data_IF_934113566355
#
_entry.id   IF_934113566355
#
_cell.length_a   1.000
_cell.length_b   1.000
_cell.length_c   1.000
_cell.angle_alpha   90.00
_cell.angle_beta   90.00
_cell.angle_gamma   90.00
#
_symmetry.space_group_name_H-M   'P 1'
#
loop_
_entity.id
_entity.type
_entity.pdbx_description
1 polymer ?
#
# COMPACT_ATOMS: atom_id res chain seq x y z
N UNK A 1 19.80 -13.71 0.04
CA UNK A 1 18.45 -12.31 0.06
C UNK A 1 18.00 -12.88 -1.16
N UNK A 2 17.57 -14.21 -1.34
CA UNK A 2 16.10 -14.72 -2.58
C UNK A 2 15.30 -13.85 -2.55
N UNK A 3 14.70 -12.91 -3.70
CA UNK A 3 13.41 -12.98 -3.28
C UNK A 3 12.99 -11.87 -3.25
N UNK A 4 14.07 -10.56 -2.26
CA UNK A 4 13.58 -9.35 -2.08
C UNK A 4 13.83 -8.58 -3.09
N UNK A 5 14.65 -8.73 -3.98
CA UNK A 5 15.45 -7.71 -5.10
C UNK A 5 14.94 -8.51 -6.10
N UNK A 6 14.16 -7.56 -7.10
CA UNK A 6 14.57 -7.83 -8.76
C UNK A 6 15.82 -7.19 -9.14
N UNK A 7 16.42 -6.54 -8.74
CA UNK A 7 17.51 -5.68 -9.34
C UNK A 7 18.20 -5.08 -8.00
N UNK A 8 19.21 -5.81 -7.02
CA UNK A 8 20.53 -5.08 -6.41
C UNK A 8 21.24 -4.27 -7.06
N UNK A 9 21.18 -2.69 -6.28
CA UNK A 9 22.27 -2.03 -6.81
C UNK A 9 23.66 -1.95 -5.16
N UNK A 10 24.73 -1.82 -6.71
CA UNK A 10 25.58 -1.10 -5.00
C UNK A 10 25.68 -0.70 -4.36
N UNK A 11 25.88 -0.49 -3.18
CA UNK A 11 25.77 0.30 -1.36
C UNK A 11 25.89 1.81 -2.24
N UNK A 12 25.94 3.17 -2.01
CA UNK A 12 26.31 3.94 -2.12
C UNK A 12 26.22 5.04 -0.54
N UNK A 13 26.51 5.92 -1.01
CA UNK A 13 26.75 6.88 0.40
C UNK A 13 25.62 7.28 0.63
N UNK A 14 24.81 7.77 2.19
CA UNK A 14 23.21 8.27 2.16
C UNK A 14 22.21 7.14 2.67
N UNK A 15 21.19 7.61 2.95
CA UNK A 15 19.71 7.01 3.25
C UNK A 15 19.27 5.88 2.21
N UNK A 16 19.48 4.86 2.56
CA UNK A 16 19.20 3.72 1.58
C UNK A 16 17.71 3.57 1.47
N UNK A 17 17.16 3.87 0.05
CA UNK A 17 15.84 3.31 0.12
C UNK A 17 15.45 2.48 -1.08
N UNK A 18 14.56 1.38 -0.81
CA UNK A 18 14.11 0.45 -1.72
C UNK A 18 12.99 1.09 -2.49
N UNK A 19 13.07 0.76 -3.74
CA UNK A 19 12.46 1.44 -4.89
C UNK A 19 11.48 0.46 -5.56
N UNK A 20 9.89 0.26 -5.11
CA UNK A 20 9.44 -0.77 -5.66
C UNK A 20 9.34 -1.01 -6.97
N UNK A 21 9.80 -2.01 -8.00
CA UNK A 21 9.94 -2.30 -8.99
C UNK A 21 8.90 -1.70 -10.08
N UNK A 22 7.95 -1.18 -9.92
CA UNK A 22 6.76 -0.37 -10.00
C UNK A 22 6.85 0.90 -11.00
N UNK A 23 8.09 1.48 -9.71
CA UNK A 23 8.13 3.14 -10.56
C UNK A 23 9.50 3.14 -11.47
N UNK A 24 9.29 4.00 -12.77
CA UNK A 24 10.76 4.15 -13.46
C UNK A 24 11.29 4.59 -12.91
N UNK A 25 12.88 4.11 -13.35
CA UNK A 25 14.20 4.09 -12.45
C UNK A 25 15.08 4.88 -13.84
N UNK A 26 15.36 5.71 -14.32
CA UNK A 26 16.91 6.36 -15.03
C UNK A 26 17.75 5.39 -14.77
N UNK A 27 18.29 4.54 -16.36
CA UNK A 27 19.07 4.11 -16.78
C UNK A 27 19.20 2.78 -15.63
N UNK A 28 18.01 2.21 -14.78
CA UNK A 28 18.38 0.99 -14.26
C UNK A 28 16.84 0.10 -15.06
N UNK A 29 16.78 -1.03 -14.83
CA UNK A 29 15.70 -2.31 -15.46
C UNK A 29 15.12 -2.41 -14.41
N UNK A 30 14.07 -1.75 -14.88
CA UNK A 30 12.20 -2.08 -14.29
C UNK A 30 11.41 -2.38 -14.76
N UNK A 31 10.98 -4.00 -14.09
CA UNK A 31 9.96 -4.94 -14.97
C UNK A 31 8.41 -4.93 -14.68
N UNK A 32 8.22 -4.20 -13.29
CA UNK A 32 7.03 -4.46 -12.81
C UNK A 32 6.69 -5.44 -12.31
N UNK A 33 7.66 -6.11 -12.24
CA UNK A 33 7.68 -7.86 -11.63
C UNK A 33 6.83 -8.96 -13.25
N UNK A 34 6.91 -8.34 -13.64
CA UNK A 34 6.24 -8.82 -15.36
C UNK A 34 7.54 -9.13 -16.31
N UNK A 35 7.48 -10.56 -16.48
CA UNK A 35 8.65 -11.08 -17.99
C UNK A 35 8.01 -10.00 -19.58
N UNK A 36 6.96 -9.59 -19.04
CA UNK A 36 6.86 -8.41 -20.16
C UNK A 36 7.36 -7.47 -20.75
N UNK A 37 8.24 -6.74 -19.58
CA UNK A 37 9.02 -5.94 -19.20
C UNK A 37 10.55 -6.01 -18.84
N UNK A 38 10.74 -7.55 -18.85
CA UNK A 38 12.52 -8.30 -18.22
C UNK A 38 13.33 -6.98 -18.93
N UNK A 39 13.60 -6.84 -20.32
CA UNK A 39 14.78 -5.97 -20.08
C UNK A 39 14.47 -4.35 -20.62
N UNK A 40 13.08 -4.27 -19.81
CA UNK A 40 12.80 -2.42 -20.00
C UNK A 40 13.54 -1.90 -19.04
N UNK A 41 14.48 -0.74 -19.51
CA UNK A 41 14.99 0.67 -18.64
C UNK A 41 14.55 1.79 -19.06
N UNK A 42 13.96 2.54 -18.25
CA UNK A 42 13.47 3.57 -18.44
C UNK A 42 14.40 4.81 -18.70
N UNK A 43 13.92 5.85 -19.51
CA UNK A 43 15.00 7.18 -20.12
C UNK A 43 14.90 7.84 -18.65
N UNK A 44 13.53 7.98 -18.06
CA UNK A 44 13.14 9.01 -16.59
C UNK A 44 13.03 8.46 -15.76
N UNK A 45 13.05 8.56 -14.66
CA UNK A 45 12.71 8.17 -13.31
C UNK A 45 11.44 8.85 -12.91
N UNK A 46 10.43 8.09 -12.41
CA UNK A 46 9.31 8.55 -11.92
C UNK A 46 9.24 10.05 -11.05
N UNK A 47 8.29 10.56 -10.85
CA UNK A 47 8.47 11.48 -10.38
C UNK A 47 8.79 11.88 -8.08
N UNK A 48 8.33 10.39 -8.22
CA UNK A 48 8.29 10.30 -6.60
C UNK A 48 9.64 9.50 -6.33
N UNK A 49 10.59 8.86 -6.92
CA UNK A 49 11.77 8.62 -6.71
C UNK A 49 13.24 9.70 -7.03
N UNK A 50 12.60 10.60 -8.22
CA UNK A 50 13.17 11.29 -8.34
C UNK A 50 13.53 12.65 -7.30
N UNK A 51 12.38 12.84 -6.74
CA UNK A 51 12.21 13.69 -5.25
C UNK A 51 12.74 12.97 -3.86
N UNK A 52 12.95 12.00 -4.04
CA UNK A 52 13.60 11.24 -2.75
C UNK A 52 14.91 11.23 -3.01
N UNK A 53 15.72 11.17 -4.31
CA UNK A 53 17.28 11.20 -4.66
C UNK A 53 16.84 12.64 -4.16
N UNK A 54 16.46 13.52 -4.65
CA UNK A 54 17.13 15.29 -4.93
C UNK A 54 17.08 15.66 -3.08
N UNK A 55 16.37 14.85 -2.42
CA UNK A 55 15.85 14.74 -0.93
C UNK A 55 17.44 14.31 -0.33
N UNK A 56 18.16 13.22 -0.95
CA UNK A 56 19.59 12.93 -0.16
C UNK A 56 19.05 11.12 -0.70
N UNK A 57 17.98 10.51 -0.37
CA UNK A 57 17.93 9.09 -0.67
C UNK A 57 18.61 8.59 -1.36
N UNK A 58 19.08 7.45 -1.35
CA UNK A 58 19.89 6.12 -2.44
C UNK A 58 19.56 5.15 -3.06
N UNK A 59 18.72 4.77 -4.01
CA UNK A 59 18.32 4.10 -4.45
C UNK A 59 19.53 2.74 -4.17
N UNK A 60 18.88 1.74 -3.65
CA UNK A 60 19.17 0.51 -3.17
C UNK A 60 19.27 -0.91 -4.03
N UNK A 61 18.52 -0.76 -3.99
CA UNK A 61 17.63 -1.38 -5.45
C UNK A 61 16.24 -1.54 -6.31
N UNK A 62 15.86 -2.26 -7.20
CA UNK A 62 14.29 -2.32 -7.36
C UNK A 62 13.82 -3.70 -6.76
N UNK A 63 12.95 -3.47 -5.31
CA UNK A 63 12.35 -4.10 -4.98
C UNK A 63 11.22 -5.26 -5.14
N UNK A 64 11.26 -6.71 -5.04
CA UNK A 64 10.60 -7.43 -5.57
C UNK A 64 9.01 -7.03 -5.20
N UNK A 65 8.04 -7.66 -5.97
CA UNK A 65 6.55 -7.20 -5.57
C UNK A 65 5.64 -8.19 -6.79
N UNK A 66 4.71 -8.52 -6.26
CA UNK A 66 3.44 -9.43 -6.79
C UNK A 66 3.87 -8.34 -8.46
N UNK A 67 3.08 -9.50 -9.02
CA UNK A 67 3.51 -9.08 -10.95
C UNK A 67 2.53 -7.95 -11.27
N UNK A 68 2.72 -6.58 -11.94
CA UNK A 68 1.79 -5.37 -11.91
C UNK A 68 1.04 -4.89 -10.63
N UNK A 69 1.53 -5.16 -9.50
CA UNK A 69 1.13 -5.03 -8.60
C UNK A 69 -0.04 -5.39 -8.23
N UNK A 70 -0.60 -6.82 -9.23
CA UNK A 70 -2.68 -7.02 -8.82
C UNK A 70 -2.39 -8.37 -8.13
N UNK A 71 -1.68 -8.39 -6.77
CA UNK A 71 -1.91 -9.25 -5.69
C UNK A 71 -1.23 -8.78 -4.73
N UNK A 72 -2.24 -10.09 -3.36
CA UNK A 72 -2.05 -9.54 -2.16
C UNK A 72 -0.83 -10.27 -1.18
N UNK A 73 0.15 -11.21 -1.81
CA UNK A 73 1.40 -12.28 -1.19
C UNK A 73 2.70 -11.88 -1.96
N UNK A 74 3.24 -10.76 -3.01
CA UNK A 74 3.87 -11.08 -3.35
C UNK A 74 4.76 -12.35 -3.98
N UNK A 75 3.83 -12.89 -4.29
CA UNK A 75 4.16 -14.66 -4.79
C UNK A 75 4.54 -13.99 -6.23
N UNK A 76 5.82 -13.74 -6.93
CA UNK A 76 6.20 -13.29 -8.38
C UNK A 76 6.86 -14.98 -9.07
N UNK A 77 5.91 -15.58 -9.95
CA UNK A 77 6.07 -16.34 -10.67
C UNK A 77 7.46 -16.04 -11.72
N UNK A 78 8.29 -14.81 -11.78
CA UNK A 78 8.71 -14.73 -12.58
C UNK A 78 10.38 -14.29 -12.04
N UNK A 79 10.20 -13.82 -10.79
CA UNK A 79 10.99 -13.44 -10.01
C UNK A 79 11.28 -13.77 -8.57
N UNK A 80 10.19 -14.91 -8.41
CA UNK A 80 10.43 -15.69 -7.06
C UNK A 80 9.74 -14.58 -5.90
N UNK A 81 9.14 -15.68 -5.03
CA UNK A 81 8.65 -15.13 -3.82
C UNK A 81 9.53 -14.29 -2.93
N UNK A 82 8.37 -12.87 -2.49
CA UNK A 82 9.36 -12.37 -1.34
C UNK A 82 9.13 -13.34 -0.01
N UNK A 83 9.52 -13.15 0.28
CA UNK A 83 10.06 -14.17 2.01
C UNK A 83 9.66 -12.71 3.10
N UNK A 84 9.27 -13.42 4.06
CA UNK A 84 8.71 -12.47 5.16
C UNK A 84 9.52 -12.85 6.41
N UNK A 85 10.58 -11.74 6.86
CA UNK A 85 11.49 -11.94 7.97
C UNK A 85 10.85 -12.16 9.06
N UNK A 86 10.50 -11.22 9.11
CA UNK A 86 9.44 -11.51 10.73
C UNK A 86 8.52 -12.58 10.95
N UNK A 87 8.38 -12.68 9.95
CA UNK A 87 7.37 -14.36 10.22
C UNK A 87 7.95 -15.60 8.86
N UNK A 88 8.37 -16.22 8.90
CA UNK A 88 9.22 -17.10 7.87
C UNK A 88 8.24 -17.81 7.37
N UNK A 89 7.42 -18.62 8.18
CA UNK A 89 5.98 -19.44 7.42
C UNK A 89 4.84 -18.63 6.83
N UNK A 90 5.14 -17.73 7.07
CA UNK A 90 3.56 -16.81 6.28
C UNK A 90 4.19 -15.98 5.41
N UNK A 91 3.38 -15.73 4.50
CA UNK A 91 3.58 -14.24 3.13
C UNK A 91 3.87 -13.39 3.81
N UNK A 92 5.04 -11.99 2.71
CA UNK A 92 5.26 -11.75 3.33
C UNK A 92 4.31 -10.52 2.70
N UNK A 93 2.97 -10.81 3.06
CA UNK A 93 1.99 -9.91 1.73
C UNK A 93 1.97 -9.25 0.52
N UNK A 94 1.34 -8.37 0.19
CA UNK A 94 1.83 -7.61 -1.01
C UNK A 94 0.67 -6.63 -1.45
N UNK A 95 0.92 -6.30 -2.64
CA UNK A 95 1.90 -6.02 -3.75
C UNK A 95 3.55 -5.80 -3.50
N UNK A 96 3.79 -4.81 -2.35
CA UNK A 96 5.24 -3.76 -2.27
C UNK A 96 5.61 -5.08 -1.00
N UNK A 97 5.69 -6.39 -1.14
CA UNK A 97 6.66 -7.13 -0.05
C UNK A 97 7.73 -6.89 -0.15
N UNK A 98 8.60 -7.00 -1.46
CA UNK A 98 9.84 -6.61 -1.63
C UNK A 98 10.28 -5.43 -0.82
N UNK A 99 9.79 -4.45 -0.63
CA UNK A 99 9.83 -3.21 0.02
C UNK A 99 9.78 -3.38 1.48
N UNK A 100 8.90 -4.32 2.22
CA UNK A 100 8.41 -4.67 2.94
C UNK A 100 9.27 -5.70 4.30
N UNK A 101 10.02 -6.66 3.06
CA UNK A 101 10.96 -7.30 3.96
C UNK A 101 12.82 -6.70 3.63
N UNK A 102 12.62 -5.84 3.07
CA UNK A 102 13.64 -4.82 2.92
C UNK A 102 13.99 -4.40 4.06
N UNK A 103 12.87 -3.87 4.66
CA UNK A 103 12.62 -2.67 5.97
C UNK A 103 12.86 -3.90 7.37
N UNK A 104 12.39 -4.64 7.44
CA UNK A 104 12.32 -5.71 8.28
C UNK A 104 13.53 -6.30 8.78
N UNK A 105 14.43 -6.66 7.81
CA UNK A 105 15.94 -6.90 7.45
C UNK A 105 16.57 -5.72 7.61
N UNK A 106 16.18 -4.16 7.78
CA UNK A 106 17.04 -3.66 8.03
C UNK A 106 18.33 -2.92 6.85
N UNK A 107 18.14 -3.78 5.51
CA UNK A 107 18.78 -3.20 4.59
C UNK A 107 18.56 -2.18 4.08
N UNK A 108 17.56 -1.17 4.36
CA UNK A 108 17.00 0.00 4.08
C UNK A 108 16.74 0.81 5.37
N UNK A 109 16.50 2.26 5.20
CA UNK A 109 16.09 2.96 6.22
C UNK A 109 14.89 3.49 6.05
N UNK A 110 14.22 3.36 4.55
CA UNK A 110 12.93 3.35 3.34
C UNK A 110 12.39 3.10 2.61
N UNK A 111 11.45 3.23 2.12
CA UNK A 111 10.99 2.28 0.90
C UNK A 111 9.78 3.08 0.24
N UNK A 112 9.85 3.01 -1.24
CA UNK A 112 8.21 3.48 -2.27
C UNK A 112 7.65 2.07 -2.34
N UNK A 113 5.87 2.31 -2.11
CA UNK A 113 5.45 1.31 -2.25
C UNK A 113 4.19 1.76 -2.83
N UNK A 114 3.59 0.84 -3.98
CA UNK A 114 2.29 1.69 -4.03
C UNK A 114 1.11 1.13 -3.78
N UNK A 115 -0.01 1.61 -3.39
CA UNK A 115 -1.33 1.02 -2.50
C UNK A 115 -2.52 1.20 -3.47
N UNK A 116 -3.02 0.19 -4.10
CA UNK A 116 -4.50 -0.10 -4.70
C UNK A 116 -5.41 -0.28 -4.09
N UNK A 117 -5.18 -1.44 -3.01
CA UNK A 117 -6.12 -2.02 -2.32
C UNK A 117 -5.47 -2.76 -0.88
N UNK A 118 -4.55 -1.96 -0.39
CA UNK A 118 -3.72 -1.79 0.75
C UNK A 118 -2.05 -2.41 0.22
N UNK A 119 -1.97 -2.20 -0.82
CA UNK A 119 -0.58 -2.67 -1.23
C UNK A 119 0.79 -2.36 -0.51
N UNK A 120 0.66 -0.99 0.26
CA UNK A 120 1.59 -0.53 1.31
C UNK A 120 1.13 -1.18 3.00
N UNK A 121 -0.28 -1.14 3.11
CA UNK A 121 -0.24 -1.22 4.59
C UNK A 121 -0.50 -2.74 4.67
N UNK A 122 -1.03 -3.96 3.71
CA UNK A 122 -1.15 -5.09 3.64
C UNK A 122 0.52 -5.80 3.99
N UNK A 123 1.44 -5.53 3.31
CA UNK A 123 2.70 -5.67 3.52
C UNK A 123 3.51 -5.33 4.82
N UNK A 124 3.10 -4.04 5.05
CA UNK A 124 3.43 -3.48 6.55
C UNK A 124 2.95 -4.28 7.45
N UNK A 125 1.90 -4.70 7.43
CA UNK A 125 1.16 -5.67 9.17
C UNK A 125 1.68 -6.62 8.69
N UNK A 126 1.96 -7.35 7.49
CA UNK A 126 2.54 -9.05 7.12
C UNK A 126 4.50 -8.87 8.00
N UNK A 127 5.00 -7.97 7.58
CA UNK A 127 6.24 -7.84 7.94
C UNK A 127 6.66 -6.93 9.44
N UNK A 128 5.72 -6.87 10.09
CA UNK A 128 5.84 -5.52 11.30
C UNK A 128 6.81 -4.44 11.38
N UNK A 129 6.19 -3.92 9.74
CA UNK A 129 6.67 -2.24 9.86
C UNK A 129 5.59 -1.43 9.36
N UNK A 130 6.12 -0.60 9.17
CA UNK A 130 4.87 0.65 9.52
C UNK A 130 4.77 1.07 7.69
N UNK A 131 3.70 1.22 7.22
CA UNK A 131 3.32 1.70 6.09
C UNK A 131 2.17 2.61 5.83
N UNK A 132 2.76 3.83 5.25
CA UNK A 132 1.78 5.12 5.17
C UNK A 132 0.73 5.12 3.61
N UNK A 133 -0.51 5.06 3.15
CA UNK A 133 -1.18 5.53 1.95
C UNK A 133 -1.41 6.55 2.31
N UNK A 134 -0.75 7.85 1.83
CA UNK A 134 -1.37 8.99 1.78
C UNK A 134 -2.75 9.43 1.15
N UNK A 135 -3.26 10.61 1.36
CA UNK A 135 -3.89 11.22 0.85
C UNK A 135 -4.04 10.82 -1.15
N UNK A 136 -5.35 10.35 -1.58
CA UNK A 136 -5.05 10.21 -3.35
C UNK A 136 -4.35 11.51 -3.90
N UNK A 137 -3.27 11.40 -5.06
CA UNK A 137 -2.89 12.28 -5.19
C UNK A 137 -1.78 13.23 -4.82
N UNK A 138 -1.59 13.21 -3.41
CA UNK A 138 -0.83 14.23 -2.85
C UNK A 138 0.64 13.83 -2.58
N UNK A 139 0.86 11.95 -3.20
CA UNK A 139 2.30 11.85 -3.85
C UNK A 139 1.77 11.42 -5.46
N UNK A 140 2.98 12.07 -6.10
CA UNK A 140 3.06 11.77 -7.37
C UNK A 140 3.10 10.26 -8.25
N UNK A 141 2.22 10.30 -8.77
CA UNK A 141 2.49 8.18 -9.39
C UNK A 141 2.72 8.85 -11.65
N UNK A 142 3.43 9.75 -11.34
CA UNK A 142 4.16 9.91 -12.45
C UNK A 142 5.20 9.34 -13.23
N UNK A 143 4.98 8.38 -14.03
CA UNK A 143 6.38 7.28 -13.74
C UNK A 143 6.13 5.86 -13.03
N UNK A 144 4.45 5.63 -12.69
CA UNK A 144 4.38 4.98 -11.81
C UNK A 144 3.78 3.53 -12.73
N UNK A 145 3.70 2.47 -13.11
CA UNK A 145 2.76 1.82 -13.92
C UNK A 145 1.53 1.49 -13.73
N UNK A 146 0.57 1.76 -14.26
CA UNK A 146 -0.82 1.97 -13.26
C UNK A 146 -1.15 0.27 -13.22
N UNK A 147 -2.00 0.58 -12.31
CA UNK A 147 -2.90 -0.59 -11.99
C UNK A 147 -4.51 -0.15 -12.10
N UNK A 148 -5.05 0.79 -11.30
CA UNK A 148 -6.53 0.96 -11.35
C UNK A 148 -6.49 2.71 -10.81
N UNK A 149 -6.21 3.28 -11.59
CA UNK A 149 -5.64 4.68 -11.79
C UNK A 149 -6.58 5.61 -10.79
N UNK A 150 -7.50 5.73 -10.68
CA UNK A 150 -8.30 6.08 -9.69
C UNK A 150 -8.58 5.73 -8.21
N UNK A 151 -7.85 4.26 -8.03
CA UNK A 151 -7.71 3.72 -6.89
C UNK A 151 -6.03 3.76 -6.25
N UNK A 152 -5.02 4.62 -7.69
CA UNK A 152 -3.56 4.09 -7.37
C UNK A 152 -2.75 5.01 -6.38
N UNK A 153 -2.37 4.80 -5.32
CA UNK A 153 -1.73 5.43 -4.05
C UNK A 153 -0.52 5.11 -4.43
N UNK A 154 0.80 6.38 -4.15
CA UNK A 154 2.21 6.05 -4.32
C UNK A 154 2.72 6.47 -2.32
N UNK A 155 3.09 6.16 -2.04
CA UNK A 155 3.80 6.38 -0.26
C UNK A 155 5.07 5.43 0.33
N UNK A 156 4.75 6.12 1.13
CA UNK A 156 6.48 5.60 2.16
C UNK A 156 5.99 4.20 2.82
N UNK A 157 7.21 3.76 3.00
CA UNK A 157 7.15 2.71 3.90
C UNK A 157 8.47 2.57 4.96
N UNK A 158 8.95 2.49 5.91
CA UNK A 158 9.33 2.77 6.99
C UNK A 158 9.61 2.08 8.15
N UNK A 159 10.56 1.25 8.98
CA UNK A 159 10.61 0.48 10.73
C UNK A 159 9.37 1.40 11.34
N UNK A 160 9.25 2.47 11.44
CA UNK A 160 8.62 3.55 12.16
C UNK A 160 8.45 4.69 11.90
N UNK A 161 6.87 5.34 12.39
CA UNK A 161 6.33 6.75 11.51
C UNK A 161 7.23 7.28 11.63
N UNK A 162 8.52 7.87 11.96
CA UNK A 162 9.29 8.83 11.82
C UNK A 162 10.09 8.58 10.33
N UNK A 163 10.27 7.63 10.20
CA UNK A 163 10.92 7.21 9.25
C UNK A 163 9.84 7.48 7.75
N UNK A 164 8.49 7.55 7.66
CA UNK A 164 7.52 7.52 6.59
C UNK A 164 7.25 8.91 6.91
N UNK A 165 7.61 9.63 8.32
CA UNK A 165 7.28 11.19 7.71
C UNK A 165 8.61 12.06 7.12
N UNK A 166 9.81 11.20 7.77
CA UNK A 166 11.02 11.69 6.74
C UNK A 166 10.87 11.42 5.43
N UNK A 167 10.54 10.50 4.75
CA UNK A 167 10.10 10.10 3.12
C UNK A 167 9.28 11.06 2.62
N UNK A 168 7.92 11.34 3.42
CA UNK A 168 6.90 12.34 3.43
C UNK A 168 7.41 13.78 2.81
N UNK A 169 7.94 14.32 3.86
CA UNK A 169 9.27 15.14 3.65
C UNK A 169 9.52 15.18 2.29
N UNK A 170 10.52 14.33 1.76
CA UNK A 170 11.01 14.46 0.74
C UNK A 170 9.71 14.38 -0.88
N UNK A 171 8.90 13.16 -0.66
CA UNK A 171 7.85 12.86 -1.48
C UNK A 171 7.67 14.46 -1.63
N UNK A 172 6.27 14.94 -1.10
CA UNK A 172 5.67 16.58 -0.84
C UNK A 172 6.51 17.70 -0.73
N UNK A 173 6.69 18.97 -1.40
CA UNK A 173 7.25 19.92 -0.72
C UNK A 173 6.08 20.83 -0.08
N UNK A 174 6.73 21.09 0.79
CA UNK A 174 5.79 21.76 2.47
C UNK A 174 5.05 21.24 2.92
N UNK A 175 5.35 19.54 2.74
CA UNK A 175 4.88 18.95 4.34
C UNK A 175 5.84 19.74 5.10
N UNK A 176 5.09 19.64 6.37
CA UNK A 176 5.23 20.55 7.41
C UNK A 176 6.33 19.52 8.05
N UNK A 177 7.71 20.52 8.69
CA UNK A 177 8.64 20.27 8.96
C UNK A 177 8.67 19.94 10.70
N UNK A 178 7.25 20.13 11.53
CA UNK A 178 7.43 19.67 12.34
C UNK A 178 5.34 19.57 12.78
N UNK A 179 5.20 18.32 13.21
CA UNK A 179 3.59 17.64 13.35
C UNK A 179 3.28 18.88 14.61
N UNK A 180 1.84 19.28 14.37
CA UNK A 180 1.73 19.64 15.78
C UNK A 180 1.20 18.60 17.11
N UNK A 181 1.90 19.02 18.35
CA UNK A 181 1.29 17.87 19.61
C UNK A 181 0.39 17.46 19.04
N UNK A 182 0.16 15.87 19.29
CA UNK A 182 -1.25 15.25 19.56
C UNK A 182 -1.85 15.35 20.87
N UNK A 183 -2.88 16.15 20.77
CA UNK A 183 -4.11 15.77 22.13
C UNK A 183 -4.95 14.88 21.90
N UNK A 184 -5.78 14.98 22.86
CA UNK A 184 -6.73 14.25 23.20
C UNK A 184 -7.93 14.42 22.10
N UNK A 185 -8.17 13.12 21.21
CA UNK A 185 -9.36 13.54 20.14
C UNK A 185 -10.42 12.13 20.44
N UNK A 186 -11.34 12.69 19.47
CA UNK A 186 -12.55 11.83 19.44
C UNK A 186 -12.01 10.97 18.40
N UNK A 187 -11.81 9.49 18.65
CA UNK A 187 -11.70 8.46 18.00
C UNK A 187 -12.57 7.49 17.72
N UNK A 188 -13.50 7.32 16.60
CA UNK A 188 -13.71 6.26 15.92
C UNK A 188 -13.21 5.25 15.77
N UNK A 189 -14.24 3.84 16.22
CA UNK A 189 -13.60 2.49 15.78
C UNK A 189 -14.54 1.76 14.89
N UNK A 190 -14.19 0.78 14.47
CA UNK A 190 -14.92 0.15 13.25
C UNK A 190 -14.69 -1.72 13.08
N UNK A 191 -15.06 -2.48 12.78
CA UNK A 191 -14.38 -3.80 12.91
C UNK A 191 -13.10 -4.49 13.75
N UNK A 192 -13.39 -4.34 15.32
CA UNK A 192 -12.60 -3.63 16.15
C UNK A 192 -11.92 -5.36 16.94
N UNK A 193 -10.67 -5.30 17.33
CA UNK A 193 -9.96 -6.34 18.33
C UNK A 193 -9.83 -5.05 19.70
N UNK A 194 -9.07 -6.34 20.00
CA UNK A 194 -8.52 -6.03 21.57
C UNK A 194 -7.10 -4.81 21.07
N UNK A 195 -6.59 -5.10 20.56
CA UNK A 195 -5.49 -3.92 19.70
C UNK A 195 -6.00 -2.60 19.14
N UNK A 196 -7.05 -2.91 18.26
CA UNK A 196 -7.52 -1.46 17.97
C UNK A 196 -8.39 -0.74 19.50
N UNK A 197 -8.86 -1.14 19.97
CA UNK A 197 -9.64 -0.59 21.24
C UNK A 197 -8.13 -0.51 22.02
N UNK A 198 -7.25 -0.89 22.15
CA UNK A 198 -6.16 -0.10 23.45
C UNK A 198 -5.81 0.84 22.42
N UNK A 199 -5.35 1.13 21.58
CA UNK A 199 -4.86 1.83 20.08
C UNK A 199 -5.68 3.25 20.25
N UNK A 200 -6.83 3.13 20.12
CA UNK A 200 -7.82 4.08 20.19
C UNK A 200 -8.19 4.70 21.97
N UNK A 201 -7.43 3.96 22.81
CA UNK A 201 -7.83 4.51 23.81
C UNK A 201 -6.44 5.21 24.11
N UNK A 202 -5.39 4.84 23.57
CA UNK A 202 -4.10 5.84 23.86
C UNK A 202 -4.63 6.97 23.07
N UNK A 203 -4.79 7.32 22.23
CA UNK A 203 -5.54 8.27 21.19
C UNK A 203 -6.68 9.38 21.38
N UNK A 204 -7.66 8.94 22.18
CA UNK A 204 -8.68 9.46 23.13
C UNK A 204 -9.83 8.88 23.66
N UNK A 205 -11.33 9.34 23.11
CA UNK A 205 -12.02 9.49 23.59
C UNK A 205 -13.08 8.70 22.21
N UNK A 206 -13.16 7.41 22.90
CA UNK A 206 -13.65 6.00 21.88
C UNK A 206 -15.40 6.03 21.67
N UNK A 207 -15.49 5.82 20.42
CA UNK A 207 -16.91 5.83 19.53
C UNK A 207 -17.13 4.66 18.63
N UNK A 208 -17.51 3.85 19.02
CA UNK A 208 -17.57 2.67 18.01
C UNK A 208 -19.03 2.87 16.54
N UNK A 209 -18.47 2.97 15.55
CA UNK A 209 -19.29 3.33 14.55
C UNK A 209 -19.75 2.19 13.51
N UNK A 210 -20.59 2.10 13.02
CA UNK A 210 -20.67 1.36 11.84
C UNK A 210 -20.18 1.84 10.09
N UNK A 211 -19.22 1.40 9.98
CA UNK A 211 -18.49 1.75 8.73
C UNK A 211 -18.77 1.13 7.45
N UNK A 212 -19.13 1.21 6.40
CA UNK A 212 -19.77 0.91 5.29
C UNK A 212 -18.78 0.33 4.41
N UNK A 213 -18.70 -1.12 4.65
CA UNK A 213 -17.71 -2.08 3.26
C UNK A 213 -17.98 -1.45 1.84
N UNK A 214 -17.00 -1.91 0.95
CA UNK A 214 -16.92 -1.47 -0.29
C UNK A 214 -17.09 -2.37 -1.55
N UNK A 215 -17.64 -3.72 -1.02
CA UNK A 215 -17.52 -4.92 -1.35
C UNK A 215 -18.10 -4.20 -3.39
N UNK A 216 -19.25 -3.38 -3.42
CA UNK A 216 -20.37 -3.21 -4.48
C UNK A 216 -19.12 -2.27 -5.67
N UNK A 217 -18.06 -1.97 -4.83
CA UNK A 217 -17.27 -1.29 -5.44
C UNK A 217 -16.34 -1.60 -6.47
N UNK A 218 -15.83 -3.00 -6.17
CA UNK A 218 -14.45 -4.01 -6.90
C UNK A 218 -14.90 -3.61 -8.28
N UNK A 219 -16.13 -4.01 -8.77
CA UNK A 219 -15.82 -3.97 -10.44
C UNK A 219 -15.58 -2.49 -10.78
N UNK A 220 -15.53 -1.22 -10.26
CA UNK A 220 -15.23 -0.29 -11.03
C UNK A 220 -13.69 -0.48 -10.98
N UNK A 221 -12.44 -0.59 -9.98
CA UNK A 221 -11.55 -1.35 -9.79
C UNK A 221 -11.05 -2.60 -11.04
N UNK A 222 -11.69 -3.64 -10.86
CA UNK A 222 -11.50 -4.24 -12.18
C UNK A 222 -11.57 -3.64 -13.35
N UNK A 223 -12.43 -2.61 -13.69
CA UNK A 223 -12.52 -1.97 -15.27
C UNK A 223 -11.36 -1.50 -15.22
N UNK A 224 -10.58 -0.92 -14.30
CA UNK A 224 -9.56 -0.04 -14.61
C UNK A 224 -8.49 -0.69 -14.95
N UNK A 225 -8.30 -1.98 -14.32
CA UNK A 225 -7.28 -3.12 -14.74
C UNK A 225 -7.37 -2.99 -15.50
N UNK A 226 -8.98 -3.54 -16.27
CA UNK A 226 -8.75 -3.97 -17.49
C UNK A 226 -8.67 -2.74 -18.89
N UNK A 227 -9.34 -1.90 -18.58
CA UNK A 227 -8.69 -0.26 -19.69
C UNK A 227 -7.03 -0.29 -19.45
N UNK A 228 -6.48 -0.39 -18.27
CA UNK A 228 -4.85 -0.67 -18.63
C UNK A 228 -4.24 -1.48 -19.25
N UNK A 229 -4.77 -3.04 -19.21
CA UNK A 229 -4.05 -4.32 -19.21
C UNK A 229 -4.87 -4.61 -20.62
N UNK A 230 -6.01 -4.27 -21.28
CA UNK A 230 -5.98 -4.90 -22.47
C UNK A 230 -5.17 -4.90 -23.73
N UNK A 231 -4.96 -3.92 -24.17
CA UNK A 231 -3.88 -3.96 -25.18
C UNK A 231 -2.26 -4.72 -25.05
N UNK A 232 -2.26 -4.86 -23.95
CA UNK A 232 -0.66 -5.25 -23.34
C UNK A 232 -1.41 -6.77 -23.44
N UNK A 233 -2.35 -7.05 -22.70
CA UNK A 233 -2.93 -8.74 -23.00
C UNK A 233 -2.62 -9.56 -23.78
N UNK A 234 -3.53 -8.42 -24.81
CA UNK A 234 -3.43 -8.80 -25.93
C UNK A 234 -2.55 -9.00 -27.07
N UNK A 235 -1.45 -8.42 -26.92
CA UNK A 235 -0.46 -8.34 -27.52
C UNK A 235 0.98 -9.58 -26.78
N UNK A 236 0.58 -9.33 -25.55
CA UNK A 236 1.75 -10.12 -24.81
C UNK A 236 0.83 -11.38 -23.55
N UNK A 237 -0.27 -11.38 -23.75
CA UNK A 237 -0.56 -12.75 -22.92
C UNK A 237 0.09 -13.97 -21.86
N UNK A 238 0.42 -14.32 -22.87
CA UNK A 238 1.68 -15.67 -22.91
C UNK A 238 2.78 -15.24 -22.00
N UNK A 239 3.24 -14.26 -21.77
CA UNK A 239 4.51 -13.57 -20.79
C UNK A 239 3.79 -13.39 -19.01
N UNK A 240 2.34 -13.23 -19.34
CA UNK A 240 2.06 -13.18 -17.61
C UNK A 240 1.86 -14.35 -16.72
N UNK A 241 2.13 -13.97 -15.74
CA UNK A 241 2.00 -15.00 -14.95
C UNK A 241 0.78 -15.93 -14.96
N UNK A 242 0.40 -16.93 -14.82
CA UNK A 242 -0.97 -17.73 -14.94
C UNK A 242 -1.62 -16.97 -13.80
N UNK A 243 -1.37 -17.03 -12.50
CA UNK A 243 -2.39 -16.34 -11.19
C UNK A 243 -2.38 -14.67 -11.67
N UNK A 244 -2.13 -14.16 -12.74
CA UNK A 244 -2.05 -12.55 -13.46
C UNK A 244 -3.51 -12.59 -14.12
N UNK A 245 -3.30 -13.70 -15.23
CA UNK A 245 -4.03 -13.90 -16.18
C UNK A 245 -5.48 -14.12 -15.84
N UNK A 246 -5.77 -15.35 -15.45
CA UNK A 246 -6.94 -15.25 -14.26
C UNK A 246 -7.67 -14.41 -14.13
N UNK A 247 -6.75 -13.34 -13.45
CA UNK A 247 -7.56 -12.04 -13.03
C UNK A 247 -7.31 -11.32 -14.16
N UNK A 248 -6.68 -10.89 -14.69
CA UNK A 248 -7.13 -9.90 -16.03
C UNK A 248 -8.19 -10.33 -16.96
N UNK A 249 -8.38 -11.74 -17.21
CA UNK A 249 -9.34 -12.33 -17.53
C UNK A 249 -10.77 -12.06 -16.98
N UNK A 250 -10.88 -11.67 -15.88
CA UNK A 250 -11.84 -11.45 -15.13
C UNK A 250 -12.30 -10.17 -15.06
N UNK A 251 -11.39 -9.35 -14.98
CA UNK A 251 -11.31 -7.87 -15.12
C UNK A 251 -11.96 -7.59 -16.48
N UNK A 252 -11.50 -8.25 -17.77
CA UNK A 252 -12.21 -8.36 -18.88
C UNK A 252 -13.20 -8.43 -19.19
N UNK A 253 -14.37 -9.01 -18.23
CA UNK A 253 -15.15 -9.76 -18.35
C UNK A 253 -16.50 -8.99 -17.93
N UNK A 254 -16.09 -7.90 -17.10
CA UNK A 254 -16.34 -6.77 -16.41
C UNK A 254 -17.53 -5.92 -17.24
N UNK A 255 -19.09 -6.22 -17.68
CA UNK A 255 -19.79 -5.28 -18.31
C UNK A 255 -19.77 -3.83 -18.28
N UNK A 256 -20.42 -2.88 -18.93
CA UNK A 256 -20.69 -1.86 -18.87
C UNK A 256 -21.89 -1.59 -17.76
N UNK A 257 -22.44 -2.29 -17.58
CA UNK A 257 -23.66 -2.06 -16.52
C UNK A 257 -22.93 -2.15 -15.19
N UNK A 258 -22.27 -3.20 -14.97
CA UNK A 258 -21.54 -3.59 -13.79
C UNK A 258 -20.70 -2.09 -13.31
N UNK A 259 -19.99 -1.74 -14.35
CA UNK A 259 -18.97 -0.63 -13.95
C UNK A 259 -19.55 0.25 -13.54
N UNK A 260 -20.87 1.12 -14.03
CA UNK A 260 -22.31 1.82 -13.83
C UNK A 260 -22.09 1.83 -12.48
N UNK A 261 -22.86 0.88 -12.37
CA UNK A 261 -23.67 0.42 -10.82
C UNK A 261 -22.40 0.71 -9.76
N UNK A 262 -21.02 0.08 -10.55
CA UNK A 262 -19.63 0.14 -9.15
C UNK A 262 -19.77 1.62 -9.09
N UNK A 263 -19.51 2.19 -10.24
CA UNK A 263 -19.15 4.02 -9.65
C UNK A 263 -20.57 4.84 -8.41
N UNK A 264 -21.39 4.06 -8.85
CA UNK A 264 -22.77 4.73 -8.47
C UNK A 264 -22.30 4.10 -6.62
N UNK A 265 -22.10 3.01 -6.48
CA UNK A 265 -21.86 2.59 -5.18
C UNK A 265 -20.55 2.80 -4.50
N UNK A 266 -19.22 3.47 -5.47
CA UNK A 266 -18.51 4.19 -4.75
C UNK A 266 -18.88 5.28 -4.10
N UNK A 267 -19.90 6.31 -4.62
CA UNK A 267 -20.51 7.34 -4.34
C UNK A 267 -21.62 7.18 -2.92
N UNK A 268 -22.34 6.28 -3.10
CA UNK A 268 -22.95 6.02 -1.56
C UNK A 268 -21.91 5.73 -0.69
N UNK A 269 -21.22 4.94 -0.90
CA UNK A 269 -19.91 4.14 -0.14
C UNK A 269 -19.12 5.92 0.63
N UNK A 270 -19.01 6.57 0.01
CA UNK A 270 -18.31 7.73 0.12
C UNK A 270 -19.18 8.61 1.06
N UNK A 271 -20.60 8.76 0.94
CA UNK A 271 -21.47 9.39 1.49
C UNK A 271 -21.80 8.66 2.96
N UNK A 272 -21.45 7.37 3.17
CA UNK A 272 -21.71 6.92 4.01
C UNK A 272 -20.75 6.53 5.11
N UNK A 273 -19.31 6.63 4.25
CA UNK A 273 -18.48 6.99 5.06
C UNK A 273 -18.22 8.49 5.91
N UNK A 274 -18.74 9.43 5.25
CA UNK A 274 -18.13 10.81 5.52
C UNK A 274 -19.28 11.14 6.67
N UNK A 275 -20.52 10.52 6.65
CA UNK A 275 -21.73 10.31 7.36
C UNK A 275 -21.41 9.21 9.12
N UNK A 276 -20.89 7.81 8.53
CA UNK A 276 -20.32 7.03 9.62
C UNK A 276 -18.79 7.99 10.57
N UNK A 277 -18.17 9.22 10.33
CA UNK A 277 -17.32 9.56 11.00
C UNK A 277 -17.46 11.04 11.14
N UNK A 278 -18.47 11.24 11.25
CA UNK A 278 -19.56 13.15 11.41
C UNK A 278 -18.87 12.93 12.77
N UNK A 279 -17.80 14.50 13.24
CA UNK A 279 -17.74 14.78 14.16
C UNK A 279 -16.51 14.16 15.40
N UNK A 280 -16.27 13.41 14.39
CA UNK A 280 -14.66 12.90 14.57
C UNK A 280 -13.36 13.06 13.96
N UNK A 281 -12.56 12.84 14.69
CA UNK A 281 -10.78 13.68 14.09
C UNK A 281 -10.40 12.61 13.34
N UNK A 282 -10.65 10.98 14.03
CA UNK A 282 -9.94 9.89 13.34
C UNK A 282 -10.52 9.10 13.07
N UNK A 283 -10.40 7.58 11.95
CA UNK A 283 -10.81 6.48 12.42
C UNK A 283 -9.95 4.97 12.91
N UNK A 284 -10.29 4.19 13.69
CA UNK A 284 -9.10 3.44 13.60
C UNK A 284 -9.66 1.86 13.27
N UNK A 285 -8.85 1.02 12.74
CA UNK A 285 -9.66 -0.74 12.45
C UNK A 285 -8.22 -1.56 12.74
N UNK A 286 -8.59 -2.67 12.38
CA UNK A 286 -7.67 -3.55 12.33
C UNK A 286 -6.87 -3.48 10.61
N UNK A 287 -5.68 -3.33 10.63
CA UNK A 287 -5.34 -3.69 9.24
C UNK A 287 -5.82 -4.81 8.36
N UNK A 288 -5.61 -6.06 9.10
CA UNK A 288 -5.81 -7.27 8.73
C UNK A 288 -7.06 -7.81 9.41
N UNK A 289 -8.06 -8.38 8.59
CA UNK A 289 -9.09 -9.26 8.99
C UNK A 289 -8.52 -10.49 9.47
N UNK A 290 -7.14 -10.45 9.64
CA UNK A 290 -6.45 -11.98 9.85
C UNK A 290 -5.37 -12.33 9.93
N UNK A 291 -4.62 -12.76 10.91
CA UNK A 291 -3.14 -12.73 11.09
C UNK A 291 -2.53 -13.29 9.47
N UNK A 292 -1.09 -13.19 9.46
CA UNK A 292 -0.62 -12.98 7.80
C UNK A 292 -0.87 -14.83 7.53
N UNK A 293 -1.32 -14.38 6.21
CA UNK A 293 -1.48 -16.22 5.27
C UNK A 293 -0.10 -16.87 5.50
N UNK A 294 -0.33 -18.49 5.40
CA UNK A 294 0.99 -19.30 5.33
C UNK A 294 1.71 -19.06 4.18
N UNK A 295 3.15 -18.99 3.94
CA UNK A 295 3.84 -18.90 2.60
C UNK A 295 3.34 -19.26 1.48
N UNK A 296 2.57 -20.58 1.05
CA UNK A 296 2.42 -21.25 0.21
C UNK A 296 1.10 -21.17 -0.37
N UNK A 297 0.11 -20.58 0.62
CA UNK A 297 -1.59 -19.78 0.17
C UNK A 297 -1.45 -19.67 -1.26
N UNK A 298 -2.92 -20.25 -1.64
CA UNK A 298 -3.29 -19.42 -3.06
C UNK A 298 -3.82 -18.09 -2.94
N UNK A 299 -2.89 -17.07 -3.60
CA UNK A 299 -4.03 -15.57 -3.25
C UNK A 299 -5.07 -15.45 -3.47
N UNK A 300 -5.79 -16.50 -4.52
CA UNK A 300 -7.11 -16.07 -4.81
C UNK A 300 -7.91 -16.35 -3.33
N UNK A 301 -7.75 -17.63 -2.64
CA UNK A 301 -8.41 -17.38 -1.45
C UNK A 301 -8.21 -16.89 -0.16
N UNK A 302 -7.52 -16.10 -0.10
CA UNK A 302 -6.71 -14.96 1.01
C UNK A 302 -7.30 -13.58 0.46
N UNK A 303 -7.28 -12.97 -0.72
CA UNK A 303 -7.63 -11.82 -1.41
C UNK A 303 -8.63 -10.83 -0.68
N UNK A 304 -9.81 -11.79 -0.43
CA UNK A 304 -10.69 -10.77 -0.21
C UNK A 304 -10.58 -10.24 1.47
N UNK A 305 -10.12 -11.34 2.23
CA UNK A 305 -10.19 -11.13 3.65
C UNK A 305 -8.70 -10.48 3.79
N UNK A 306 -7.30 -10.40 2.99
CA UNK A 306 -6.59 -9.50 3.03
C UNK A 306 -7.12 -7.79 2.84
N UNK A 307 -7.63 -7.72 1.85
CA UNK A 307 -7.91 -6.35 1.26
C UNK A 307 -9.45 -5.91 1.81
N UNK A 308 -9.71 -6.69 2.98
CA UNK A 308 -11.40 -6.32 3.06
C UNK A 308 -11.17 -5.14 4.18
N UNK A 309 -10.46 -4.96 5.09
CA UNK A 309 -10.58 -3.35 5.82
C UNK A 309 -9.19 -2.22 5.21
N UNK A 310 -8.69 -2.52 4.11
CA UNK A 310 -7.58 -1.71 3.41
C UNK A 310 -8.49 -0.86 1.82
N UNK A 311 -8.97 -1.98 1.33
CA UNK A 311 -9.75 -1.63 0.19
C UNK A 311 -10.52 -0.39 0.29
N UNK A 312 -11.25 -0.52 1.32
CA UNK A 312 -12.50 0.76 1.91
C UNK A 312 -11.82 1.97 1.37
N UNK A 313 -10.59 2.39 2.23
CA UNK A 313 -9.98 3.34 2.27
C UNK A 313 -8.97 3.36 0.72
N UNK A 314 -9.14 2.48 -0.43
CA UNK A 314 -8.64 3.11 -1.48
C UNK A 314 -9.57 4.03 -2.41
N UNK A 315 -11.01 3.21 -2.26
CA UNK A 315 -12.06 3.82 -2.86
C UNK A 315 -12.33 5.04 -2.06
N UNK A 316 -12.31 5.47 -1.44
CA UNK A 316 -12.50 7.14 -0.73
C UNK A 316 -11.04 7.89 -1.12
N UNK A 317 -9.92 7.20 -1.51
CA UNK A 317 -8.98 8.01 -1.61
C UNK A 317 -8.21 8.88 -0.45
N UNK A 318 -8.95 8.36 1.33
CA UNK A 318 -8.91 8.78 2.55
C UNK A 318 -7.32 8.23 2.90
N UNK A 319 -6.28 9.08 3.65
CA UNK A 319 -5.56 8.82 4.30
C UNK A 319 -5.02 7.71 5.42
N UNK A 320 -3.97 6.47 5.04
CA UNK A 320 -4.53 5.61 5.99
C UNK A 320 -3.01 5.06 6.55
N UNK A 321 -2.43 4.66 7.74
CA UNK A 321 -1.54 4.63 8.17
C UNK A 321 -1.63 3.07 9.17
N UNK A 322 -0.70 2.37 8.58
CA UNK A 322 -0.33 0.82 8.79
C UNK A 322 0.47 0.86 9.92
N UNK A 323 0.50 0.73 11.11
CA UNK A 323 1.76 -0.41 12.04
C UNK A 323 1.56 -1.10 12.74
N UNK A 324 2.25 -1.84 13.16
CA UNK A 324 2.44 -2.59 14.46
C UNK A 324 1.62 -2.16 15.75
N UNK A 325 1.23 -3.19 16.33
CA UNK A 325 0.73 -2.83 18.05
C UNK A 325 0.27 -4.40 18.60
N UNK A 326 1.54 -4.76 19.71
CA UNK A 326 1.47 -5.59 20.11
C UNK A 326 1.17 -7.00 19.21
N UNK A 327 0.16 -8.23 19.03
CA UNK A 327 0.49 -9.36 18.13
C UNK A 327 -0.38 -8.68 16.86
N UNK A 328 -0.60 -7.71 16.22
CA UNK A 328 -1.22 -7.12 15.25
C UNK A 328 -0.94 -5.84 14.76
N UNK A 329 -1.28 -5.61 13.95
CA UNK A 329 -1.35 -4.10 13.24
C UNK A 329 -3.02 -3.23 13.08
N UNK A 330 -2.60 -2.29 13.75
CA UNK A 330 -3.83 -1.32 13.82
C UNK A 330 -3.64 -0.03 12.38
N UNK A 331 -4.50 0.16 11.95
CA UNK A 331 -4.32 0.78 10.79
C UNK A 331 -5.54 2.33 11.48
N UNK A 332 -5.06 3.69 11.23
CA UNK A 332 -4.93 4.91 11.74
C UNK A 332 -5.67 5.57 10.38
N UNK A 333 -6.93 5.87 10.22
CA UNK A 333 -7.16 6.69 9.43
C UNK A 333 -7.73 8.14 9.17
N UNK A 334 -7.71 8.98 8.55
CA UNK A 334 -8.28 10.23 8.63
C UNK A 334 -8.98 10.69 6.89
N UNK A 335 -9.42 11.52 6.98
CA UNK A 335 -10.22 12.49 5.84
C UNK A 335 -9.06 13.39 4.97
N UNK A 336 -9.60 13.43 3.35
CA UNK A 336 -8.73 13.79 3.10
C UNK A 336 -8.19 14.89 3.40
N UNK A 337 -6.61 14.99 2.99
CA UNK A 337 -6.19 15.76 3.68
C UNK A 337 -5.47 15.87 5.39
N UNK A 338 -5.70 14.89 6.06
CA UNK A 338 -5.60 15.03 7.31
C UNK A 338 -4.05 13.90 7.69
N UNK A 339 -3.11 14.03 6.37
CA UNK A 339 -2.09 13.04 6.37
C UNK A 339 -1.51 13.69 7.69
N UNK A 340 -0.92 14.55 8.03
CA UNK A 340 -0.53 15.47 9.32
C UNK A 340 -0.91 14.54 10.51
N UNK A 341 -2.20 14.75 10.90
CA UNK A 341 -2.96 14.09 11.54
C UNK A 341 -3.14 12.67 11.83
N UNK A 342 -2.94 12.03 10.80
CA UNK A 342 -2.97 10.61 10.59
C UNK A 342 -1.25 10.37 11.00
N UNK A 343 -0.52 11.08 10.89
CA UNK A 343 0.84 10.77 11.13
C UNK A 343 1.50 11.12 12.34
N UNK A 344 0.70 12.46 13.12
CA UNK A 344 0.87 12.68 14.06
C UNK A 344 -0.04 11.65 15.50
N UNK A 345 -1.16 11.47 14.89
CA UNK A 345 -1.10 9.95 15.43
C UNK A 345 -0.98 8.47 15.65
N UNK A 346 -0.03 8.60 14.44
CA UNK A 346 1.20 7.08 14.64
C UNK A 346 1.96 7.32 15.75
N UNK A 347 2.97 8.58 15.35
CA UNK A 347 3.90 8.96 16.67
C UNK A 347 3.22 9.02 18.22
N UNK A 348 2.35 9.52 18.30
CA UNK A 348 2.01 9.03 19.58
C UNK A 348 1.39 7.79 20.09
N UNK A 349 1.08 7.05 19.20
CA UNK A 349 0.81 5.47 19.57
C UNK A 349 2.12 4.58 19.85
N UNK A 350 2.95 5.18 18.78
CA UNK A 350 4.21 4.82 19.36
C UNK A 350 5.08 4.88 20.15
N UNK A 351 4.81 6.03 20.92
CA UNK A 351 5.55 6.53 21.97
C UNK A 351 4.80 5.69 22.87
N UNK A 352 3.51 5.42 22.89
CA UNK A 352 3.10 4.74 24.45
C UNK A 352 3.33 3.19 23.93
N UNK A 353 3.71 2.09 23.32
CA UNK A 353 3.88 0.93 23.36
C UNK A 353 5.57 1.40 24.09
#
# INVERSE_FOLDING_TARGET
MDGIWITELAPGEGRRLAVKDLFDTAGIRTTYGSAVFSDHVPAASAEAVARLEAAGWVNAGKANLHEFAYGVTSQNLHYGTVPNPAHPDRTAGGSSGGSAAALALGLVEGALGTDTGGSIRIPAACCDVVGFKPTFGLVPIDGVFPLAPSFDHAGPMARDVLGCLTLMRGLVPDFAAELDSFGSRRVAVTWTSDAVLAAAAALGEIHEVAFPTAEDVVPAFMREVADVHRELYDESGDLYGENISEKIERCLAVTDSEYAEAVAARDRHREGAEAAIDGFDLLLTPTLATAPPPADVVELDVRAELTRFTFPFNALGWPALALPFGQESVQIVGRPGDDRLVLAAGLALEAAL
#
